data_IF_114566214609
#
_entry.id   IF_114566214609
#
_cell.length_a   1.000
_cell.length_b   1.000
_cell.length_c   1.000
_cell.angle_alpha   90.00
_cell.angle_beta   90.00
_cell.angle_gamma   90.00
#
_symmetry.space_group_name_H-M   'P 1'
#
loop_
_entity.id
_entity.type
_entity.pdbx_description
1 polymer ?
#
# COMPACT_ATOMS: atom_id res chain seq x y z
N UNK A 1 -13.70 -40.04 44.16
CA UNK A 1 -13.65 -38.57 43.65
C UNK A 1 -12.40 -38.31 43.28
N UNK A 2 -11.95 -38.50 42.11
CA UNK A 2 -10.51 -38.36 41.55
C UNK A 2 -10.43 -37.49 40.19
N UNK A 3 -10.35 -36.42 40.20
CA UNK A 3 -10.32 -35.14 39.41
C UNK A 3 -9.14 -35.00 38.31
N UNK A 4 -9.39 -35.66 37.17
CA UNK A 4 -7.99 -36.03 35.96
C UNK A 4 -8.34 -34.29 35.48
N UNK A 5 -6.75 -34.11 35.37
CA UNK A 5 -6.41 -32.28 34.79
C UNK A 5 -5.56 -33.05 33.47
N UNK A 6 -6.58 -32.27 32.39
CA UNK A 6 -5.82 -33.01 31.52
C UNK A 6 -5.13 -31.69 30.90
N UNK A 7 -3.64 -32.11 30.79
CA UNK A 7 -2.74 -30.67 30.10
C UNK A 7 -2.32 -30.64 28.61
N UNK A 8 -2.56 -29.93 27.92
CA UNK A 8 -2.81 -29.84 26.31
C UNK A 8 -1.46 -30.10 26.22
N UNK A 9 -1.41 -31.08 25.15
CA UNK A 9 -0.04 -30.94 24.22
C UNK A 9 1.43 -30.54 23.40
N UNK A 10 0.93 -29.06 23.62
CA UNK A 10 1.02 -28.03 22.83
C UNK A 10 2.61 -27.59 23.19
N UNK A 11 3.07 -28.42 24.17
CA UNK A 11 4.42 -28.09 24.64
C UNK A 11 5.83 -28.97 24.21
N UNK A 12 5.00 -30.27 23.58
CA UNK A 12 6.78 -31.17 23.51
C UNK A 12 6.53 -30.79 21.60
N UNK A 13 5.52 -30.14 20.76
CA UNK A 13 6.02 -30.00 19.45
C UNK A 13 7.27 -29.21 19.04
N UNK A 14 7.75 -28.31 20.25
CA UNK A 14 9.26 -27.64 20.08
C UNK A 14 10.53 -27.80 20.29
N UNK A 15 10.36 -29.39 20.80
CA UNK A 15 11.66 -30.17 20.93
C UNK A 15 12.33 -31.09 19.86
N UNK A 16 11.54 -31.87 18.72
CA UNK A 16 11.88 -32.15 17.28
C UNK A 16 12.01 -31.46 16.27
N UNK A 17 12.39 -29.81 16.37
CA UNK A 17 12.16 -29.17 14.77
C UNK A 17 13.63 -29.36 14.75
N UNK A 18 14.72 -28.93 15.42
CA UNK A 18 16.30 -28.87 15.51
C UNK A 18 17.20 -29.76 14.58
N UNK A 19 16.70 -31.48 14.51
CA UNK A 19 17.41 -32.10 13.36
C UNK A 19 17.01 -31.90 12.09
N UNK A 20 16.32 -31.57 11.28
CA UNK A 20 15.89 -31.53 9.80
C UNK A 20 16.45 -30.53 8.92
N UNK A 21 17.08 -29.93 8.48
CA UNK A 21 17.86 -28.81 7.89
C UNK A 21 17.05 -28.59 6.45
N UNK A 22 15.31 -28.11 7.16
CA UNK A 22 14.24 -27.62 5.82
C UNK A 22 14.38 -25.96 6.70
N UNK A 23 14.82 -25.24 5.94
CA UNK A 23 14.56 -24.02 5.81
C UNK A 23 13.37 -23.69 6.28
N UNK A 24 12.75 -22.82 7.40
CA UNK A 24 11.30 -22.27 7.15
C UNK A 24 11.33 -20.99 6.26
N UNK A 25 10.62 -21.06 5.07
CA UNK A 25 10.11 -20.51 4.31
C UNK A 25 9.73 -19.16 4.47
N UNK A 26 10.24 -17.46 4.43
CA UNK A 26 10.08 -16.52 4.89
C UNK A 26 8.49 -16.27 5.26
N UNK A 27 8.69 -16.28 6.68
CA UNK A 27 7.73 -15.74 7.33
C UNK A 27 7.86 -13.29 6.78
N UNK A 28 6.42 -13.33 6.12
CA UNK A 28 6.68 -11.85 6.59
C UNK A 28 6.62 -10.93 7.69
N UNK A 29 7.79 -10.75 8.50
CA UNK A 29 7.69 -10.18 9.50
C UNK A 29 6.79 -8.62 8.89
N UNK A 30 5.57 -8.38 9.39
CA UNK A 30 5.31 -7.28 9.58
C UNK A 30 6.04 -6.48 10.83
N UNK A 31 7.01 -5.69 10.36
CA UNK A 31 7.55 -4.76 11.52
C UNK A 31 6.36 -3.60 11.59
N UNK A 32 5.71 -3.93 12.37
CA UNK A 32 4.34 -2.87 12.92
C UNK A 32 5.56 -1.12 13.57
N UNK A 33 6.11 -0.53 12.22
CA UNK A 33 6.56 0.87 13.26
C UNK A 33 5.56 1.55 13.40
N UNK A 34 5.34 1.60 14.61
CA UNK A 34 4.88 2.72 15.26
C UNK A 34 3.59 2.64 15.77
N UNK A 35 3.21 2.47 17.35
CA UNK A 35 1.69 2.72 18.11
C UNK A 35 0.60 3.90 17.77
N UNK A 36 0.36 4.05 16.25
CA UNK A 36 -0.58 4.51 15.78
C UNK A 36 -1.68 4.13 15.87
N UNK A 37 -3.00 4.27 16.76
CA UNK A 37 -4.03 3.46 17.38
C UNK A 37 -5.01 4.22 16.49
N UNK A 38 -5.20 3.27 15.39
CA UNK A 38 -6.17 3.45 13.53
C UNK A 38 -7.53 3.62 14.35
N UNK A 39 -8.37 4.14 14.34
CA UNK A 39 -9.97 4.00 14.67
C UNK A 39 -10.62 3.92 13.42
N UNK A 40 -10.02 3.90 12.65
CA UNK A 40 -10.27 3.40 11.28
C UNK A 40 -9.37 1.93 10.59
N UNK A 41 -10.68 1.37 9.54
CA UNK A 41 -9.85 0.03 9.07
C UNK A 41 -8.91 0.87 8.07
N UNK A 42 -7.81 0.09 7.80
CA UNK A 42 -7.10 0.43 6.72
C UNK A 42 -7.43 0.02 5.57
N UNK A 43 -7.44 1.06 4.43
CA UNK A 43 -7.90 1.24 3.19
C UNK A 43 -6.68 0.58 2.43
N UNK A 44 -5.30 0.85 2.42
CA UNK A 44 -4.36 0.30 1.78
C UNK A 44 -3.09 0.10 2.50
N UNK A 45 -2.03 -0.52 1.99
CA UNK A 45 -0.69 -0.63 2.68
C UNK A 45 0.64 -0.05 1.43
N UNK A 46 0.60 0.83 1.55
CA UNK A 46 1.84 1.32 0.57
C UNK A 46 3.26 0.74 1.89
N UNK A 47 3.70 -0.68 0.34
CA UNK A 47 5.04 -1.08 0.53
C UNK A 47 5.83 -0.46 0.05
N UNK A 48 7.63 -0.69 0.51
CA UNK A 48 8.69 -0.20 -0.19
C UNK A 48 9.78 -1.19 0.29
N UNK A 49 10.87 -1.14 -0.73
CA UNK A 49 11.95 -2.01 -0.34
C UNK A 49 12.90 -0.52 0.90
N UNK A 50 13.48 -1.25 2.03
CA UNK A 50 14.47 -0.79 3.04
C UNK A 50 15.62 -1.99 3.18
N UNK A 51 16.73 -1.46 2.55
CA UNK A 51 17.32 -2.52 2.44
C UNK A 51 17.11 -3.90 2.04
N UNK A 52 16.95 -4.96 2.30
CA UNK A 52 16.51 -6.26 1.75
C UNK A 52 15.34 -6.67 2.31
N UNK A 53 14.37 -5.66 3.32
CA UNK A 53 13.74 -5.81 3.65
C UNK A 53 12.22 -5.24 3.40
N UNK A 54 11.05 -5.92 3.14
CA UNK A 54 9.99 -4.73 2.82
C UNK A 54 9.11 -4.17 3.84
N UNK A 55 8.99 -3.14 3.87
CA UNK A 55 8.23 -2.27 4.62
C UNK A 55 6.94 -1.83 4.23
N UNK A 56 5.98 -2.32 5.30
CA UNK A 56 4.48 -1.50 4.97
C UNK A 56 4.23 0.04 5.87
N UNK A 57 3.59 1.11 4.98
CA UNK A 57 2.80 2.30 5.49
C UNK A 57 1.00 1.80 5.55
N UNK A 58 0.45 2.17 6.76
CA UNK A 58 -0.96 1.92 6.57
C UNK A 58 -1.52 3.03 6.28
N UNK A 59 -2.51 2.96 5.62
CA UNK A 59 -3.50 4.13 5.25
C UNK A 59 -4.64 4.03 5.74
N UNK A 60 -5.28 4.60 6.45
CA UNK A 60 -6.32 4.23 6.78
C UNK A 60 -7.70 4.74 5.81
N UNK A 61 -8.88 4.58 5.96
CA UNK A 61 -10.27 4.81 5.62
C UNK A 61 -10.61 6.12 6.18
N UNK A 62 -9.92 6.56 7.51
CA UNK A 62 -10.51 7.96 7.46
C UNK A 62 -10.09 8.89 6.78
N UNK A 63 -11.00 9.91 6.76
CA UNK A 63 -11.03 11.06 5.93
C UNK A 63 -9.72 12.02 6.70
N UNK A 64 -8.76 12.59 5.67
CA UNK A 64 -7.74 13.73 6.30
C UNK A 64 -6.62 13.67 5.69
N UNK A 65 -6.01 14.45 6.27
CA UNK A 65 -4.42 14.74 5.32
C UNK A 65 -3.44 13.60 6.12
N UNK A 66 -2.55 13.31 6.02
CA UNK A 66 -1.44 12.45 6.48
C UNK A 66 -0.28 12.89 6.36
N UNK A 67 0.54 13.00 7.78
CA UNK A 67 2.16 12.87 7.33
C UNK A 67 2.60 11.29 7.30
N UNK A 68 3.70 10.85 6.29
CA UNK A 68 4.02 9.59 6.40
C UNK A 68 5.65 10.02 7.52
N UNK A 69 5.06 8.62 8.06
CA UNK A 69 6.34 8.20 9.01
C UNK A 69 7.66 7.86 8.33
N UNK A 70 7.47 7.58 6.87
CA UNK A 70 8.80 7.59 6.19
C UNK A 70 8.95 8.60 5.40
N UNK A 71 8.89 9.96 6.15
CA UNK A 71 8.82 11.17 5.16
C UNK A 71 10.62 11.16 4.67
N UNK A 72 11.19 11.90 4.00
CA UNK A 72 12.50 12.09 3.11
C UNK A 72 12.95 10.63 2.89
N UNK A 73 12.49 9.68 3.24
CA UNK A 73 13.28 8.05 1.72
C UNK A 73 12.43 8.48 0.77
N UNK A 74 13.57 8.33 -0.16
CA UNK A 74 14.01 7.92 -1.41
C UNK A 74 13.21 6.49 -1.58
N UNK A 75 12.94 6.14 -3.19
CA UNK A 75 12.75 4.71 -3.06
C UNK A 75 12.02 4.80 -4.68
N UNK A 76 12.60 4.03 -5.67
CA UNK A 76 12.64 3.38 -7.00
C UNK A 76 11.25 3.01 -7.38
N UNK A 77 10.94 2.05 -6.33
CA UNK A 77 9.08 1.74 -6.74
C UNK A 77 8.64 1.86 -5.42
N UNK A 78 7.32 1.94 -5.70
CA UNK A 78 6.35 1.80 -4.51
C UNK A 78 5.38 1.07 -4.62
N UNK A 79 4.86 -0.12 -3.74
CA UNK A 79 3.65 -1.28 -3.61
C UNK A 79 2.47 -1.07 -3.07
N UNK A 80 1.17 -0.80 -3.87
CA UNK A 80 0.02 -0.80 -3.42
C UNK A 80 -0.48 -2.37 -2.87
N UNK A 81 -0.62 -2.30 -1.75
CA UNK A 81 -1.10 -3.80 -1.05
C UNK A 81 -2.55 -3.66 -0.87
N UNK A 82 -3.45 -4.58 -0.46
CA UNK A 82 -4.72 -4.62 -0.13
C UNK A 82 -4.52 -4.29 1.64
N UNK A 83 -5.47 -3.37 1.78
CA UNK A 83 -5.76 -3.33 3.03
C UNK A 83 -6.69 -4.02 3.84
N UNK A 84 -7.53 -3.59 4.47
CA UNK A 84 -8.51 -4.27 5.39
C UNK A 84 -9.62 -4.55 4.45
N UNK A 85 -10.47 -5.61 4.57
CA UNK A 85 -11.72 -6.60 3.96
C UNK A 85 -12.59 -5.88 4.20
N UNK A 86 -13.65 -5.73 3.88
CA UNK A 86 -14.63 -5.58 4.67
C UNK A 86 -16.45 -6.20 4.96
N UNK A 87 -16.67 -6.42 5.56
CA UNK A 87 -18.22 -7.45 6.02
C UNK A 87 -19.17 -6.58 5.58
N UNK A 88 -20.21 -6.44 4.48
CA UNK A 88 -21.20 -5.33 4.51
C UNK A 88 -21.72 -5.91 3.46
N UNK A 89 -23.53 -5.70 3.54
CA UNK A 89 -24.16 -5.71 2.91
C UNK A 89 -24.39 -5.24 1.72
N UNK A 90 -24.07 -3.61 1.86
CA UNK A 90 -23.57 -2.77 0.50
C UNK A 90 -22.06 -2.85 -0.12
N UNK A 91 -21.95 -2.26 -1.12
CA UNK A 91 -20.18 -1.78 -1.34
C UNK A 91 -20.24 -0.79 -0.37
N UNK A 92 -18.62 -1.16 0.48
CA UNK A 92 -17.82 0.30 0.49
C UNK A 92 -18.03 1.11 -0.45
N UNK A 93 -18.20 2.71 0.07
CA UNK A 93 -18.18 3.91 -1.00
C UNK A 93 -16.50 3.64 -1.26
N UNK A 94 -16.40 3.83 -2.22
CA UNK A 94 -15.18 4.72 -3.34
C UNK A 94 -14.47 5.47 -2.52
N UNK A 95 -12.73 5.58 -2.02
CA UNK A 95 -11.88 6.62 -2.09
C UNK A 95 -10.62 7.12 -2.40
N UNK A 96 -10.21 7.73 -2.57
CA UNK A 96 -9.17 8.88 -3.03
C UNK A 96 -8.31 8.80 -2.38
N UNK A 97 -6.91 8.14 -2.45
CA UNK A 97 -5.91 8.77 -1.35
C UNK A 97 -5.13 9.41 -2.79
N UNK A 98 -4.55 10.77 -2.52
CA UNK A 98 -3.55 11.58 -3.18
C UNK A 98 -1.86 11.44 -2.72
N UNK A 99 -1.12 11.05 -3.16
CA UNK A 99 0.04 10.84 -2.87
C UNK A 99 0.85 12.07 -2.98
N UNK A 100 1.49 12.74 -1.75
CA UNK A 100 2.51 13.97 -2.32
C UNK A 100 4.28 13.30 -1.91
N UNK A 101 4.53 14.36 -2.47
CA UNK A 101 5.84 15.13 -2.11
C UNK A 101 6.11 16.23 -1.72
N UNK A 102 6.64 16.39 -0.49
CA UNK A 102 6.48 17.37 0.47
C UNK A 102 4.95 17.76 1.58
N UNK A 103 4.76 18.53 2.11
CA UNK A 103 3.98 18.36 3.28
C UNK A 103 3.09 20.24 3.38
N UNK A 104 2.15 20.17 3.59
CA UNK A 104 1.28 21.42 3.91
C UNK A 104 1.02 21.78 2.25
N UNK A 105 1.71 23.18 2.56
CA UNK A 105 1.33 23.90 1.22
C UNK A 105 2.12 24.22 -0.14
N UNK A 106 3.31 22.79 0.00
CA UNK A 106 4.26 22.74 -0.71
C UNK A 106 4.67 21.73 -1.47
N UNK A 107 2.91 20.80 -1.56
CA UNK A 107 2.79 20.01 -1.54
C UNK A 107 2.90 19.93 -3.23
N UNK A 108 3.53 18.81 -3.87
CA UNK A 108 3.58 18.35 -5.22
C UNK A 108 2.90 16.79 -5.42
N UNK A 109 1.66 17.11 -6.23
CA UNK A 109 0.73 15.49 -6.16
C UNK A 109 1.95 14.59 -6.86
N UNK A 110 2.04 13.58 -6.70
CA UNK A 110 2.68 12.20 -7.37
C UNK A 110 1.83 11.35 -8.41
N UNK A 111 0.52 11.19 -7.41
CA UNK A 111 -0.64 10.46 -8.31
C UNK A 111 -1.59 10.17 -7.41
N UNK A 112 -2.79 9.81 -8.17
CA UNK A 112 -4.13 9.58 -7.42
C UNK A 112 -4.14 7.89 -7.28
N UNK A 113 -4.69 7.45 -6.34
CA UNK A 113 -5.22 6.13 -5.78
C UNK A 113 -6.75 6.24 -5.65
N UNK A 114 -7.01 5.20 -6.84
CA UNK A 114 -8.24 5.03 -6.62
C UNK A 114 -8.50 4.10 -6.24
N UNK A 115 -9.63 3.61 -4.95
CA UNK A 115 -9.81 2.54 -4.53
C UNK A 115 -11.18 2.22 -4.22
N UNK A 116 -11.60 1.07 -5.54
CA UNK A 116 -13.11 0.53 -5.27
C UNK A 116 -13.02 -0.92 -4.54
N UNK A 117 -14.15 -1.05 -3.53
CA UNK A 117 -14.06 -2.46 -3.14
C UNK A 117 -14.66 -3.34 -4.24
N UNK A 118 -14.79 -4.46 -4.17
CA UNK A 118 -15.17 -5.63 -5.08
C UNK A 118 -15.60 -7.00 -4.74
N UNK A 119 -17.37 -7.81 -4.60
CA UNK A 119 -17.40 -8.82 -3.84
C UNK A 119 -15.94 -9.98 -4.16
N UNK A 120 -15.74 -10.23 -2.97
CA UNK A 120 -14.70 -11.51 -2.67
C UNK A 120 -15.29 -12.74 -3.41
N UNK A 121 -14.66 -12.95 -4.18
CA UNK A 121 -15.11 -14.15 -4.82
C UNK A 121 -15.26 -15.43 -4.28
N UNK A 122 -14.40 -15.27 -3.12
CA UNK A 122 -14.46 -16.87 -2.09
C UNK A 122 -15.51 -16.48 -1.04
N UNK A 123 -15.74 -15.19 -0.95
CA UNK A 123 -16.44 -15.28 0.33
C UNK A 123 -17.79 -14.01 -0.27
N UNK A 124 -18.94 -14.39 -0.33
CA UNK A 124 -19.79 -13.24 -0.78
C UNK A 124 -20.17 -12.04 -0.04
N UNK A 125 -19.92 -12.61 1.33
CA UNK A 125 -20.44 -11.45 2.40
C UNK A 125 -19.12 -10.40 2.23
N UNK A 126 -18.14 -10.50 2.13
CA UNK A 126 -17.22 -10.02 2.03
C UNK A 126 -16.83 -9.04 0.75
N UNK A 127 -16.19 -7.79 1.39
CA UNK A 127 -15.62 -6.55 0.01
C UNK A 127 -14.23 -6.74 -0.19
N UNK A 128 -13.43 -6.40 -0.71
CA UNK A 128 -11.82 -6.49 -0.76
C UNK A 128 -11.65 -5.38 -1.96
N UNK A 129 -10.69 -4.56 -1.64
CA UNK A 129 -10.25 -3.53 -2.02
C UNK A 129 -9.14 -3.50 -3.50
N UNK A 130 -9.81 -3.09 -4.58
CA UNK A 130 -8.56 -3.14 -5.20
C UNK A 130 -9.09 -1.63 -6.36
N UNK A 131 -7.00 -1.20 -7.04
CA UNK A 131 -6.32 -0.28 -6.63
C UNK A 131 -6.53 0.14 -8.29
N UNK A 132 -6.81 1.37 -8.73
CA UNK A 132 -6.57 1.78 -10.08
C UNK A 132 -5.73 3.36 -9.82
N UNK A 133 -4.69 3.37 -10.33
CA UNK A 133 -3.42 4.58 -10.41
C UNK A 133 -3.64 5.44 -11.39
N UNK A 134 -4.62 6.46 -10.98
CA UNK A 134 -4.94 7.57 -11.73
C UNK A 134 -3.96 8.68 -11.94
N UNK A 135 -3.04 8.70 -13.53
CA UNK A 135 -1.98 9.39 -13.85
C UNK A 135 -2.33 10.54 -14.58
N UNK A 136 -2.88 11.62 -13.27
CA UNK A 136 -2.84 12.98 -14.14
C UNK A 136 -1.50 13.94 -14.00
N UNK A 137 -1.37 13.72 -15.65
CA UNK A 137 0.26 14.22 -16.01
C UNK A 137 0.33 15.21 -15.86
N UNK A 138 0.78 15.90 -14.55
CA UNK A 138 1.10 17.20 -14.18
C UNK A 138 2.09 17.84 -15.06
N UNK A 139 1.11 18.77 -16.61
CA UNK A 139 2.01 19.65 -17.39
C UNK A 139 1.16 21.06 -16.95
N UNK A 140 2.33 22.02 -16.86
CA UNK A 140 2.26 23.45 -16.96
C UNK A 140 2.67 24.08 -17.96
N UNK A 141 1.61 25.00 -18.45
CA UNK A 141 1.98 26.06 -19.41
C UNK A 141 3.15 26.77 -19.32
N UNK A 142 4.71 26.24 -20.15
CA UNK A 142 5.03 27.60 -19.93
C UNK A 142 5.63 28.19 -21.39
N UNK A 143 6.01 29.85 -21.59
CA UNK A 143 5.80 30.06 -22.69
C UNK A 143 5.09 29.56 -23.78
N UNK A 144 3.59 29.30 -23.65
CA UNK A 144 3.21 28.97 -24.75
C UNK A 144 2.93 27.50 -24.70
N UNK A 145 4.00 26.86 -24.37
CA UNK A 145 3.88 25.57 -23.82
C UNK A 145 3.52 24.73 -23.18
N UNK A 146 2.79 23.68 -23.38
CA UNK A 146 2.77 22.63 -22.28
C UNK A 146 3.83 22.03 -22.22
N UNK A 147 4.41 21.79 -21.11
CA UNK A 147 5.64 21.30 -20.21
C UNK A 147 5.51 20.54 -18.87
N UNK A 148 5.90 19.14 -19.10
CA UNK A 148 5.51 18.74 -17.58
C UNK A 148 5.88 19.34 -16.13
N UNK A 149 5.31 18.98 -15.23
CA UNK A 149 5.73 19.65 -14.19
C UNK A 149 6.99 19.35 -13.73
N UNK A 150 7.49 17.90 -13.73
CA UNK A 150 9.02 17.37 -13.55
C UNK A 150 9.54 16.64 -15.18
N UNK A 151 10.61 17.45 -15.78
CA UNK A 151 11.30 17.21 -16.17
C UNK A 151 13.00 17.53 -15.47
N UNK A 152 13.50 16.24 -16.18
CA UNK A 152 15.01 16.38 -15.80
C UNK A 152 15.97 16.25 -16.81
N UNK A 153 16.65 17.18 -17.03
CA UNK A 153 17.38 17.36 -18.48
C UNK A 153 16.81 16.84 -19.51
N UNK A 154 15.62 17.55 -19.77
CA UNK A 154 13.98 17.96 -20.71
C UNK A 154 13.49 16.30 -20.95
N UNK A 155 13.79 15.64 -20.54
CA UNK A 155 13.00 14.05 -20.50
C UNK A 155 11.94 13.82 -19.12
N UNK A 156 10.79 14.22 -19.28
CA UNK A 156 9.53 13.97 -18.84
C UNK A 156 9.54 12.80 -17.69
N UNK A 157 9.54 13.25 -16.39
CA UNK A 157 9.07 12.47 -15.04
C UNK A 157 7.56 11.62 -15.53
N UNK A 158 7.70 10.54 -15.62
CA UNK A 158 6.24 9.77 -15.39
C UNK A 158 6.11 9.15 -14.52
N UNK A 159 4.85 8.58 -13.11
CA UNK A 159 4.46 7.17 -13.09
C UNK A 159 4.47 6.46 -13.85
N UNK A 160 4.99 5.18 -13.83
CA UNK A 160 4.56 3.93 -14.54
C UNK A 160 4.47 2.71 -13.25
N UNK A 161 3.03 2.34 -13.98
CA UNK A 161 2.61 1.32 -13.47
C UNK A 161 4.08 -0.24 -13.89
N UNK A 162 5.07 -1.02 -12.84
CA UNK A 162 5.28 -1.58 -13.02
C UNK A 162 5.05 -3.08 -12.25
N UNK A 163 3.53 -3.23 -11.94
CA UNK A 163 3.09 -4.54 -11.73
C UNK A 163 2.92 -5.57 -12.48
N UNK A 164 3.29 -6.88 -12.37
CA UNK A 164 2.80 -8.20 -12.94
C UNK A 164 1.61 -8.17 -12.88
N UNK A 165 0.88 -7.68 -11.59
CA UNK A 165 -0.91 -8.34 -11.08
C UNK A 165 -1.69 -8.16 -12.38
N UNK A 166 -2.34 -8.62 -13.03
CA UNK A 166 -3.67 -8.02 -14.31
C UNK A 166 -4.50 -7.14 -13.52
N UNK A 167 -5.29 -6.46 -14.45
CA UNK A 167 -6.41 -5.60 -13.68
C UNK A 167 -8.01 -6.77 -13.76
N UNK A 168 -8.74 -6.25 -13.12
CA UNK A 168 -9.97 -7.12 -13.51
C UNK A 168 -10.41 -6.30 -14.73
N UNK A 169 -12.22 -6.58 -15.19
CA UNK A 169 -12.63 -6.20 -16.51
C UNK A 169 -12.90 -4.21 -16.13
N UNK A 170 -12.42 -4.08 -14.90
CA UNK A 170 -12.99 -2.30 -14.89
C UNK A 170 -11.86 -1.89 -14.60
N UNK A 171 -10.54 -2.35 -15.14
CA UNK A 171 -9.35 -1.59 -15.14
C UNK A 171 -8.67 -1.52 -13.57
N UNK A 172 -8.88 -2.27 -12.72
CA UNK A 172 -8.80 -2.15 -11.15
C UNK A 172 -7.63 -2.90 -10.74
N UNK A 173 -6.77 -3.27 -10.10
CA UNK A 173 -6.07 -4.04 -9.66
C UNK A 173 -5.62 -4.61 -8.36
N UNK A 174 -5.94 -5.62 -8.29
CA UNK A 174 -5.86 -6.10 -5.92
C UNK A 174 -4.69 -5.91 -5.47
N UNK A 175 -3.58 -5.65 -6.74
CA UNK A 175 -2.11 -4.91 -5.57
C UNK A 175 -1.18 -4.50 -7.01
N UNK A 176 -0.85 -3.35 -6.87
CA UNK A 176 -0.17 -2.30 -7.74
C UNK A 176 1.16 -2.25 -7.18
N UNK A 177 2.23 -2.08 -8.36
CA UNK A 177 3.53 -1.55 -8.35
C UNK A 177 3.85 -0.50 -8.97
N UNK A 178 4.18 0.87 -8.74
CA UNK A 178 4.77 1.95 -9.40
C UNK A 178 6.20 2.43 -9.11
N UNK A 179 6.71 3.37 -10.18
CA UNK A 179 7.76 4.20 -9.80
C UNK A 179 7.63 5.58 -10.91
N UNK A 180 8.93 6.00 -10.48
CA UNK A 180 9.19 6.77 -11.69
C UNK A 180 10.22 6.80 -12.80
N UNK A 181 10.09 7.27 -14.01
CA UNK A 181 10.33 6.66 -15.09
C UNK A 181 12.37 6.78 -14.88
N UNK A 182 12.71 7.61 -14.21
CA UNK A 182 14.08 8.17 -14.41
C UNK A 182 14.53 8.39 -12.90
N UNK A 183 13.68 8.40 -11.77
CA UNK A 183 13.77 8.79 -10.60
C UNK A 183 13.37 7.91 -9.75
N UNK A 184 13.74 8.19 -8.21
CA UNK A 184 13.67 7.47 -7.18
C UNK A 184 12.30 8.87 -6.58
N UNK A 185 11.71 8.24 -6.01
CA UNK A 185 10.17 8.88 -5.53
C UNK A 185 10.32 9.07 -4.27
N UNK A 186 9.81 9.87 -3.27
CA UNK A 186 9.68 9.68 -1.39
C UNK A 186 7.81 10.90 -1.55
N UNK A 187 7.40 9.56 -1.20
CA UNK A 187 5.85 10.02 -0.34
C UNK A 187 6.10 10.78 1.23
N UNK A 188 5.70 11.83 1.09
CA UNK A 188 6.47 12.78 2.28
C UNK A 188 4.35 13.26 2.98
N UNK A 189 3.40 13.48 1.87
CA UNK A 189 2.36 12.81 2.60
C UNK A 189 1.53 12.46 1.97
N UNK A 190 0.19 12.13 2.68
CA UNK A 190 -1.52 11.82 1.26
C UNK A 190 -2.76 12.65 2.22
N UNK A 191 -3.51 12.41 1.15
CA UNK A 191 -5.04 12.60 1.26
C UNK A 191 -5.78 11.90 0.88
N UNK A 192 -6.66 11.43 2.12
CA UNK A 192 -7.76 10.41 2.02
C UNK A 192 -9.28 11.19 1.88
N UNK A 193 -9.84 11.49 0.67
CA UNK A 193 -11.14 11.85 0.37
C UNK A 193 -12.32 10.55 0.11
#
# INVERSE_FOLDING_TARGET
MVTNIITPCWRIALLMAVISGLHPVITIAEIETNNVQYDAPTLLKLGYRDKDKIKTLRVTSKRGYYRSPAEARMHRKWKILPGANIESSRQPRLRIVSLYKGTNRNRVLICKIIVRYFRDPENKTRWVPYFQLNQEHLAIRRNGQWNPVTTIRGVPTLVVITSTTLPNPYGYYSSLEFGLTNQQTKIDSWLVQ
#
